data_IF_906623320440
#
_entry.id   IF_906623320440
#
_cell.length_a   1.000
_cell.length_b   1.000
_cell.length_c   1.000
_cell.angle_alpha   90.00
_cell.angle_beta   90.00
_cell.angle_gamma   90.00
#
_symmetry.space_group_name_H-M   'P 1'
#
loop_
_entity.id
_entity.type
_entity.pdbx_description
1 polymer ?
#
# COMPACT_ATOMS: atom_id res chain seq x y z
N UNK A 1 7.11 -4.31 -13.80
CA UNK A 1 5.50 -4.22 -13.33
C UNK A 1 5.79 -4.92 -11.68
N UNK A 2 5.08 -4.57 -10.65
CA UNK A 2 5.09 -4.52 -9.11
C UNK A 2 3.82 -5.39 -9.24
N UNK A 3 3.35 -6.66 -8.53
CA UNK A 3 2.36 -7.01 -7.92
C UNK A 3 2.39 -7.02 -6.21
N UNK A 4 0.99 -5.99 -5.73
CA UNK A 4 1.05 -6.49 -4.77
C UNK A 4 -0.03 -7.38 -4.07
N UNK A 5 0.49 -8.97 -3.81
CA UNK A 5 -0.87 -9.74 -3.75
C UNK A 5 -1.23 -9.92 -1.92
N UNK A 6 -2.28 -9.92 -1.36
CA UNK A 6 -2.78 -10.02 -0.30
C UNK A 6 -2.17 -11.02 0.42
N UNK A 7 -1.85 -11.33 1.67
CA UNK A 7 -1.73 -12.60 2.06
C UNK A 7 -2.72 -12.94 2.53
N UNK A 8 -4.21 -12.90 2.84
CA UNK A 8 -5.21 -12.89 3.28
C UNK A 8 -6.05 -12.84 2.37
N UNK A 9 -6.96 -14.07 1.80
CA UNK A 9 -7.71 -14.56 0.99
C UNK A 9 -8.67 -13.75 0.74
N UNK A 10 -9.08 -12.53 1.66
CA UNK A 10 -10.32 -11.71 1.38
C UNK A 10 -9.30 -10.30 0.40
N UNK A 11 -8.12 -10.04 0.18
CA UNK A 11 -7.91 -8.88 -0.15
C UNK A 11 -8.12 -8.83 -1.73
N UNK A 12 -8.05 -8.31 -2.33
CA UNK A 12 -7.57 -8.18 -3.88
C UNK A 12 -6.03 -7.55 -4.54
N UNK A 13 -5.71 -8.41 -5.36
CA UNK A 13 -4.34 -8.64 -5.90
C UNK A 13 -4.13 -6.96 -6.60
N UNK A 14 -3.26 -6.13 -6.44
CA UNK A 14 -3.09 -4.94 -6.93
C UNK A 14 -1.91 -4.61 -7.94
N UNK A 15 -2.18 -4.19 -9.33
CA UNK A 15 -0.89 -4.15 -10.18
C UNK A 15 -0.07 -2.49 -9.92
N UNK A 16 1.32 -2.59 -9.86
CA UNK A 16 1.66 -1.36 -9.87
C UNK A 16 2.27 -1.10 -10.77
N UNK A 17 1.78 -0.14 -11.53
CA UNK A 17 2.58 1.00 -12.68
C UNK A 17 3.61 1.38 -12.33
N UNK A 18 4.82 1.27 -13.19
CA UNK A 18 5.93 2.51 -12.87
C UNK A 18 5.72 3.37 -12.89
N UNK A 19 6.86 4.52 -12.25
CA UNK A 19 5.76 6.13 -12.12
C UNK A 19 4.93 6.42 -11.70
N UNK A 20 3.66 5.82 -11.01
CA UNK A 20 2.72 6.07 -10.72
C UNK A 20 2.98 5.88 -8.99
N UNK A 21 2.46 6.81 -8.16
CA UNK A 21 1.96 6.87 -6.82
C UNK A 21 1.09 5.79 -6.07
N UNK A 22 0.95 5.59 -5.33
CA UNK A 22 -0.47 4.64 -4.85
C UNK A 22 -0.65 4.67 -3.19
N UNK A 23 -1.86 5.45 -2.86
CA UNK A 23 -1.45 5.59 -1.40
C UNK A 23 -2.15 3.97 -0.54
N UNK A 24 -2.07 3.90 0.19
CA UNK A 24 -2.54 2.42 1.50
C UNK A 24 -3.07 3.06 2.65
N UNK A 25 -4.11 2.69 2.97
CA UNK A 25 -4.87 3.23 3.93
C UNK A 25 -6.50 2.95 3.69
N UNK A 26 -6.91 3.12 5.23
CA UNK A 26 -8.27 2.44 5.41
C UNK A 26 -9.59 3.03 5.16
N UNK A 27 -8.64 4.42 4.10
CA UNK A 27 -10.48 5.44 3.80
C UNK A 27 -10.15 5.93 2.45
N UNK A 28 -10.41 6.41 1.48
CA UNK A 28 -10.15 7.30 0.68
C UNK A 28 -8.93 7.10 -0.30
N UNK A 29 -8.49 5.96 -0.02
CA UNK A 29 -7.15 5.90 -0.71
C UNK A 29 -7.62 5.14 -2.40
N UNK A 30 -6.00 4.86 -3.07
CA UNK A 30 -6.28 3.76 -4.23
C UNK A 30 -6.34 2.07 -3.61
N UNK A 31 -5.48 2.01 -2.41
CA UNK A 31 -5.43 0.57 -2.15
C UNK A 31 -6.13 0.61 -0.98
N UNK A 32 -7.13 -0.21 -0.62
CA UNK A 32 -8.01 0.27 0.28
C UNK A 32 -7.88 -0.99 1.40
N UNK A 33 -7.59 -1.00 2.50
CA UNK A 33 -7.53 -1.47 3.40
C UNK A 33 -8.69 -1.34 4.48
N UNK A 34 -9.71 -2.31 4.07
CA UNK A 34 -10.88 -1.33 4.99
C UNK A 34 -11.12 -2.30 6.78
N UNK A 35 -11.68 -1.51 7.68
CA UNK A 35 -12.10 -2.84 8.97
C UNK A 35 -11.22 -2.46 9.40
N UNK A 36 -9.19 -2.22 9.09
CA UNK A 36 -8.57 -2.30 10.15
C UNK A 36 -8.42 -0.84 10.94
N UNK A 37 -8.83 -0.86 12.22
CA UNK A 37 -8.28 0.78 12.72
C UNK A 37 -7.25 0.77 13.26
N UNK A 38 -6.26 -0.26 13.27
CA UNK A 38 -4.92 0.12 13.62
C UNK A 38 -4.02 1.19 12.10
N UNK A 39 -5.10 0.54 11.44
CA UNK A 39 -4.46 1.35 9.57
C UNK A 39 -5.00 2.85 9.69
N UNK A 40 -3.69 3.83 9.41
CA UNK A 40 -4.26 5.30 9.28
C UNK A 40 -4.88 5.34 7.98
N UNK A 41 -5.78 6.66 7.74
CA UNK A 41 -6.76 6.20 6.55
C UNK A 41 -5.66 6.62 5.31
N UNK A 42 -4.89 7.56 5.73
CA UNK A 42 -3.12 7.51 4.40
C UNK A 42 -1.98 7.12 5.17
N UNK A 43 -1.98 5.52 5.61
CA UNK A 43 -0.66 4.82 6.11
C UNK A 43 0.62 4.86 5.46
N UNK A 44 0.85 4.89 3.98
CA UNK A 44 2.04 4.26 3.22
C UNK A 44 1.45 4.97 1.55
N UNK A 45 2.79 5.62 1.43
CA UNK A 45 2.72 5.79 -0.14
C UNK A 45 3.59 4.68 -0.21
N UNK A 46 3.32 4.37 -1.46
CA UNK A 46 3.97 3.18 -2.80
C UNK A 46 4.48 4.01 -4.11
N UNK A 47 5.88 3.65 -4.49
CA UNK A 47 6.27 4.23 -5.38
C UNK A 47 7.02 3.45 -5.96
N UNK A 48 6.46 2.65 -7.71
CA UNK A 48 7.25 2.18 -8.22
C UNK A 48 7.91 2.20 -8.78
N UNK A 49 9.23 2.16 -9.70
CA UNK A 49 9.61 2.41 -10.68
C UNK A 49 10.66 0.73 -11.68
N UNK A 50 11.06 0.50 -12.59
CA UNK A 50 10.96 -0.32 -12.89
C UNK A 50 11.99 -1.65 -12.18
N UNK A 51 12.79 -1.25 -11.70
CA UNK A 51 13.53 -2.06 -10.97
C UNK A 51 13.66 -1.81 -9.30
N UNK A 52 12.91 -0.73 -8.74
CA UNK A 52 12.71 -0.58 -7.05
C UNK A 52 11.36 -0.26 -6.92
N UNK A 53 10.79 -0.67 -5.91
CA UNK A 53 9.77 -0.32 -4.91
C UNK A 53 10.41 0.72 -3.75
N UNK A 54 10.18 1.68 -3.76
CA UNK A 54 9.69 2.09 -2.56
C UNK A 54 8.58 2.53 -1.77
N UNK A 55 8.32 2.64 -0.56
CA UNK A 55 7.56 2.76 0.91
C UNK A 55 8.63 3.59 1.57
N UNK A 56 7.05 5.09 1.56
CA UNK A 56 7.09 5.84 2.43
C UNK A 56 6.16 5.70 3.31
N UNK A 57 6.39 5.91 4.46
CA UNK A 57 5.57 5.19 5.92
C UNK A 57 4.94 7.01 6.23
N UNK A 58 3.86 6.62 6.60
CA UNK A 58 3.34 7.68 6.95
C UNK A 58 2.05 8.13 8.22
N UNK A 59 2.15 6.91 8.50
CA UNK A 59 0.64 6.02 9.20
C UNK A 59 1.30 6.88 10.92
N UNK A 60 0.09 6.39 11.88
CA UNK A 60 0.14 6.52 13.23
C UNK A 60 0.88 5.38 14.20
N UNK A 61 1.02 4.20 13.39
CA UNK A 61 1.51 3.14 14.17
C UNK A 61 3.03 2.62 13.58
N UNK A 62 3.46 3.06 12.51
CA UNK A 62 4.94 2.45 11.57
C UNK A 62 4.46 1.69 10.68
N UNK A 63 4.82 1.11 9.61
CA UNK A 63 5.34 0.71 8.83
C UNK A 63 6.20 -0.16 8.60
N UNK A 64 6.04 -2.02 8.56
CA UNK A 64 8.09 -2.52 8.84
C UNK A 64 7.65 -3.24 7.07
N UNK A 65 8.87 -3.42 6.91
CA UNK A 65 9.41 -4.39 5.40
C UNK A 65 10.22 -5.14 5.67
N UNK A 66 10.09 -6.01 5.32
CA UNK A 66 11.08 -7.14 5.57
C UNK A 66 12.47 -7.46 4.89
#
# INVERSE_FOLDING_TARGET
MWILTPLQPEGETHYLLPGKEYVVGRKNCPILLPNDQSISRAHAHLTATDQTLSLRDTSKYGTFVN
#
